data_IF_065835013627
#
_entry.id   IF_065835013627
#
_cell.length_a   1.000
_cell.length_b   1.000
_cell.length_c   1.000
_cell.angle_alpha   90.00
_cell.angle_beta   90.00
_cell.angle_gamma   90.00
#
_symmetry.space_group_name_H-M   'P 1'
#
loop_
_entity.id
_entity.type
_entity.pdbx_description
1 polymer ?
#
# COMPACT_ATOMS: atom_id res chain seq x y z
N UNK A 1 -35.18 -19.28 -19.72
CA UNK A 1 -34.67 -18.10 -18.92
C UNK A 1 -35.62 -16.75 -19.39
N UNK A 2 -36.37 -15.84 -18.43
CA UNK A 2 -36.27 -14.51 -19.55
C UNK A 2 -35.30 -13.76 -20.22
N UNK A 3 -35.57 -13.38 -21.28
CA UNK A 3 -34.21 -12.72 -22.74
C UNK A 3 -33.87 -11.23 -21.53
N UNK A 4 -34.22 -10.84 -20.88
CA UNK A 4 -33.44 -10.14 -19.91
C UNK A 4 -32.47 -10.41 -19.39
N UNK A 5 -31.97 -11.55 -19.31
CA UNK A 5 -30.61 -12.52 -18.47
C UNK A 5 -29.68 -12.74 -19.43
N UNK A 6 -29.96 -12.97 -20.77
CA UNK A 6 -29.31 -12.89 -21.72
C UNK A 6 -28.74 -11.91 -22.65
N UNK A 7 -28.60 -10.61 -21.56
CA UNK A 7 -28.06 -9.57 -22.44
C UNK A 7 -26.66 -9.90 -22.20
N UNK A 8 -25.24 -9.59 -23.62
CA UNK A 8 -24.33 -9.89 -23.22
C UNK A 8 -23.56 -9.09 -22.23
N UNK A 9 -24.03 -8.01 -21.28
CA UNK A 9 -23.74 -6.79 -20.15
C UNK A 9 -23.39 -7.79 -19.07
N UNK A 10 -25.28 -8.81 -18.68
CA UNK A 10 -25.11 -9.19 -17.90
C UNK A 10 -24.14 -10.19 -17.75
N UNK A 11 -24.45 -11.12 -18.98
CA UNK A 11 -23.11 -12.45 -18.69
C UNK A 11 -21.75 -11.84 -18.57
N UNK A 12 -21.01 -10.61 -18.96
CA UNK A 12 -19.87 -10.08 -18.85
C UNK A 12 -19.94 -9.57 -17.06
N UNK A 13 -20.96 -9.12 -16.90
CA UNK A 13 -21.12 -8.42 -15.20
C UNK A 13 -21.18 -10.25 -14.09
N UNK A 14 -21.42 -11.03 -14.64
CA UNK A 14 -21.73 -12.28 -14.52
C UNK A 14 -20.88 -13.50 -14.06
N UNK A 15 -19.51 -12.83 -15.02
CA UNK A 15 -18.29 -13.74 -15.33
C UNK A 15 -17.27 -12.85 -14.93
N UNK A 16 -17.31 -11.85 -15.06
CA UNK A 16 -16.20 -11.07 -14.69
C UNK A 16 -16.02 -10.76 -13.03
N UNK A 17 -17.47 -10.38 -12.19
CA UNK A 17 -17.62 -10.33 -11.11
C UNK A 17 -16.66 -11.42 -10.11
N UNK A 18 -16.64 -12.55 -10.32
CA UNK A 18 -15.69 -13.41 -9.50
C UNK A 18 -14.28 -13.09 -9.53
N UNK A 19 -13.81 -12.83 -10.70
CA UNK A 19 -12.51 -12.47 -11.19
C UNK A 19 -11.94 -11.21 -10.76
N UNK A 20 -12.65 -10.73 -10.67
CA UNK A 20 -12.39 -8.77 -10.13
C UNK A 20 -12.07 -8.94 -8.73
N UNK A 21 -13.22 -9.93 -7.93
CA UNK A 21 -13.00 -9.64 -6.26
C UNK A 21 -12.26 -10.96 -6.05
N UNK A 22 -11.97 -11.95 -6.72
CA UNK A 22 -10.40 -12.97 -6.11
C UNK A 22 -9.11 -11.80 -6.57
N UNK A 23 -9.30 -11.09 -7.42
CA UNK A 23 -7.52 -10.22 -7.31
C UNK A 23 -7.84 -8.99 -6.72
N UNK A 24 -8.51 -8.29 -6.58
CA UNK A 24 -8.86 -7.14 -5.78
C UNK A 24 -8.93 -8.17 -4.41
N UNK A 25 -9.28 -9.16 -3.80
CA UNK A 25 -9.47 -9.84 -2.49
C UNK A 25 -7.93 -9.99 -2.37
N UNK A 26 -6.96 -10.63 -3.34
CA UNK A 26 -5.93 -11.15 -3.36
C UNK A 26 -4.84 -9.66 -3.02
N UNK A 27 -5.08 -8.59 -3.89
CA UNK A 27 -4.12 -7.42 -3.91
C UNK A 27 -4.63 -6.50 -2.01
N UNK A 28 -5.85 -6.55 -1.58
CA UNK A 28 -6.12 -6.13 -0.68
C UNK A 28 -5.16 -7.22 0.86
N UNK A 29 -5.25 -8.33 0.39
CA UNK A 29 -4.48 -9.13 1.60
C UNK A 29 -2.79 -8.38 1.41
N UNK A 30 -2.01 -9.02 -0.25
CA UNK A 30 -0.76 -8.50 0.11
C UNK A 30 -0.80 -7.26 0.63
N UNK A 31 -1.75 -5.61 0.15
CA UNK A 31 -1.69 -4.92 1.16
C UNK A 31 -1.62 -4.87 2.70
N UNK A 32 -2.52 -5.44 3.24
CA UNK A 32 -2.65 -5.99 5.02
C UNK A 32 -1.37 -6.84 5.22
N UNK A 33 -0.51 -7.64 4.46
CA UNK A 33 0.48 -8.21 5.08
C UNK A 33 1.42 -7.10 4.86
N UNK A 34 1.78 -6.67 3.80
CA UNK A 34 2.86 -5.45 3.66
C UNK A 34 2.59 -4.19 4.89
N UNK A 35 1.10 -3.91 5.12
CA UNK A 35 1.25 -3.32 5.96
C UNK A 35 1.96 -3.63 7.47
N UNK A 36 1.58 -4.74 7.67
CA UNK A 36 1.56 -5.50 8.79
C UNK A 36 3.61 -5.78 8.84
N UNK A 37 4.43 -6.17 7.85
CA UNK A 37 5.69 -6.32 8.03
C UNK A 37 6.29 -4.99 8.33
N UNK A 38 5.85 -4.03 7.16
CA UNK A 38 5.73 -3.25 8.04
C UNK A 38 6.49 -1.90 8.86
N UNK A 39 5.29 -2.23 9.39
CA UNK A 39 4.64 -1.78 10.99
C UNK A 39 5.64 -3.11 12.07
N UNK A 40 5.82 -4.17 11.61
CA UNK A 40 6.81 -5.11 12.43
C UNK A 40 8.55 -4.42 12.20
N UNK A 41 8.47 -4.18 11.16
CA UNK A 41 10.34 -4.12 10.98
C UNK A 41 10.65 -2.68 11.54
N UNK A 42 9.42 -1.48 11.45
CA UNK A 42 10.00 -0.32 12.09
C UNK A 42 9.57 0.03 13.58
N UNK A 43 10.60 0.25 14.38
CA UNK A 43 10.82 0.25 15.50
C UNK A 43 9.72 1.26 16.33
N UNK A 44 8.96 1.55 15.71
CA UNK A 44 7.72 2.17 16.66
C UNK A 44 6.55 1.79 16.61
N UNK A 45 5.74 1.90 17.27
CA UNK A 45 4.36 1.11 17.70
C UNK A 45 3.36 2.18 17.07
N UNK A 46 3.05 2.22 16.15
CA UNK A 46 2.51 2.87 15.32
C UNK A 46 0.66 3.08 15.66
N UNK A 47 0.83 1.80 15.85
CA UNK A 47 -1.17 1.73 16.14
C UNK A 47 -1.29 2.04 17.75
N UNK A 48 -0.24 1.91 18.76
CA UNK A 48 -0.62 2.46 19.82
C UNK A 48 -0.51 3.44 20.11
N UNK A 49 0.83 4.25 19.24
CA UNK A 49 0.46 6.02 19.33
C UNK A 49 -0.21 6.84 18.86
N UNK A 50 -0.81 5.92 17.92
CA UNK A 50 -2.05 6.52 17.17
C UNK A 50 -3.45 6.75 17.81
N UNK A 51 -3.94 5.96 18.98
CA UNK A 51 -4.99 5.44 20.03
C UNK A 51 -4.42 6.16 20.74
N UNK A 52 -3.47 6.54 21.35
CA UNK A 52 -2.90 7.91 22.39
C UNK A 52 -3.11 9.33 21.71
N UNK A 53 -3.49 9.56 20.54
CA UNK A 53 -3.60 10.45 19.54
C UNK A 53 -2.44 11.27 18.91
N UNK A 54 -1.37 10.53 18.66
CA UNK A 54 -0.33 11.20 17.97
C UNK A 54 -0.36 11.25 16.16
N UNK A 55 -1.02 12.24 15.81
CA UNK A 55 -1.02 12.62 14.77
C UNK A 55 0.23 12.29 13.33
N UNK A 56 1.67 12.55 13.76
CA UNK A 56 2.36 12.42 13.25
C UNK A 56 2.48 10.69 12.98
N UNK A 57 2.34 9.94 14.09
CA UNK A 57 2.47 8.29 13.63
C UNK A 57 1.06 8.17 12.72
N UNK A 58 -0.50 8.55 12.56
CA UNK A 58 -0.87 8.27 12.12
C UNK A 58 -0.75 8.76 10.81
N UNK A 59 -0.21 9.75 10.43
CA UNK A 59 0.37 10.61 9.07
C UNK A 59 1.13 9.38 8.87
N UNK A 60 2.37 9.18 9.07
CA UNK A 60 3.08 7.58 8.50
C UNK A 60 2.78 6.71 8.62
N UNK A 61 1.79 6.42 9.37
CA UNK A 61 1.06 4.59 8.58
C UNK A 61 -0.26 5.14 7.39
N UNK A 62 -0.63 6.30 7.14
CA UNK A 62 -1.67 6.54 5.86
C UNK A 62 -0.76 6.84 4.74
N UNK A 63 0.32 7.18 4.66
CA UNK A 63 1.63 7.25 3.78
C UNK A 63 1.92 5.34 3.73
N UNK A 64 2.12 4.91 4.44
CA UNK A 64 3.15 3.45 4.45
C UNK A 64 1.41 3.23 3.24
N UNK A 65 0.29 2.99 3.64
CA UNK A 65 -1.19 2.36 3.08
C UNK A 65 -0.93 3.34 1.97
N UNK A 66 -0.85 4.12 1.80
CA UNK A 66 -1.27 4.83 0.35
C UNK A 66 0.16 4.47 -0.87
N UNK A 67 1.15 5.03 0.20
CA UNK A 67 3.07 3.97 -1.10
C UNK A 67 2.75 2.74 -0.90
N UNK A 68 1.50 2.16 -0.44
CA UNK A 68 1.53 0.15 -0.85
C UNK A 68 0.35 0.01 -2.16
N UNK A 69 -0.56 1.00 -1.58
CA UNK A 69 -1.84 1.12 -2.45
C UNK A 69 -1.74 1.38 -3.93
N UNK A 70 -1.44 2.48 -4.08
CA UNK A 70 -0.85 3.06 -5.46
C UNK A 70 -0.32 1.66 -6.37
N UNK A 71 0.93 1.47 -6.31
CA UNK A 71 1.92 0.87 -7.01
C UNK A 71 1.35 -0.93 -6.78
N UNK A 72 0.57 -1.43 -6.02
CA UNK A 72 -0.15 -2.54 -6.08
C UNK A 72 -1.44 -2.41 -7.05
N UNK A 73 -2.41 -1.62 -6.96
CA UNK A 73 -3.26 -0.76 -8.23
C UNK A 73 -3.01 -0.72 -9.17
N UNK A 74 -2.04 -0.57 -9.38
CA UNK A 74 -1.20 -0.43 -10.72
C UNK A 74 -0.75 -1.88 -11.68
N UNK A 75 -0.19 -2.36 -10.19
CA UNK A 75 0.09 -3.77 -10.45
C UNK A 75 -1.05 -4.60 -10.49
N UNK A 76 -2.30 -4.58 -10.42
CA UNK A 76 -3.42 -5.53 -10.20
C UNK A 76 -3.75 -5.19 -11.56
N UNK A 77 -3.46 -3.47 -12.53
CA UNK A 77 -4.16 -3.54 -13.69
C UNK A 77 -3.56 -4.37 -14.91
N UNK A 78 -1.72 -4.62 -14.40
CA UNK A 78 -0.81 -4.71 -15.35
C UNK A 78 -0.52 -6.16 -15.55
N UNK A 79 -1.10 -6.91 -14.24
CA UNK A 79 -0.65 -8.28 -14.06
C UNK A 79 -1.52 -9.21 -14.67
N UNK A 80 -1.33 -9.93 -15.45
CA UNK A 80 -2.51 -11.72 -16.21
C UNK A 80 -2.15 -12.47 -15.24
N UNK A 81 -1.77 -12.67 -14.31
CA UNK A 81 -2.10 -13.60 -12.62
C UNK A 81 -1.54 -13.45 -11.65
N UNK A 82 -2.53 -13.93 -10.45
CA UNK A 82 -2.32 -13.81 -9.46
C UNK A 82 -0.70 -13.71 -8.34
N UNK A 83 -0.38 -14.82 -9.30
CA UNK A 83 1.41 -14.85 -8.79
C UNK A 83 2.28 -13.30 -9.29
N UNK A 84 1.80 -12.98 -10.43
CA UNK A 84 2.92 -11.95 -10.37
C UNK A 84 2.02 -10.70 -9.60
N UNK A 85 0.78 -10.90 -9.55
CA UNK A 85 0.62 -9.79 -8.13
C UNK A 85 1.37 -9.63 -7.30
N UNK A 86 1.39 -10.96 -6.34
CA UNK A 86 2.54 -11.29 -5.88
C UNK A 86 4.23 -10.96 -5.64
N UNK A 87 4.33 -11.42 -6.83
CA UNK A 87 5.98 -11.19 -7.00
C UNK A 87 6.38 -9.31 -6.44
N UNK A 88 5.16 -8.70 -7.65
CA UNK A 88 4.96 -7.42 -7.36
C UNK A 88 4.95 -6.66 -6.06
N UNK A 89 3.80 -7.23 -5.14
CA UNK A 89 3.59 -7.23 -4.38
C UNK A 89 5.28 -6.88 -2.99
N UNK A 90 5.70 -8.28 -3.04
CA UNK A 90 7.02 -8.36 -2.35
C UNK A 90 8.02 -7.09 -3.06
N UNK A 91 8.41 -6.96 -4.16
CA UNK A 91 9.24 -6.36 -4.54
C UNK A 91 8.31 -4.79 -4.11
N UNK A 92 7.12 -4.05 -4.37
CA UNK A 92 6.35 -3.01 -4.02
C UNK A 92 6.84 -2.85 -2.12
N UNK A 93 6.73 -3.34 -1.38
CA UNK A 93 7.27 -3.74 -0.03
C UNK A 93 8.59 -3.25 0.26
N UNK A 94 9.67 -4.20 -0.47
CA UNK A 94 10.97 -4.38 -0.07
C UNK A 94 11.12 -2.14 -0.56
N UNK A 95 10.74 -1.80 -1.84
CA UNK A 95 11.02 -0.17 -2.10
C UNK A 95 10.43 0.62 -0.72
N UNK A 96 9.43 0.43 -0.31
CA UNK A 96 8.87 0.99 0.81
C UNK A 96 10.00 0.95 1.72
N UNK A 97 9.86 -0.04 2.24
CA UNK A 97 11.02 -0.02 3.35
C UNK A 97 12.16 0.27 3.30
N UNK A 98 12.70 0.26 2.29
CA UNK A 98 14.01 1.02 1.84
C UNK A 98 14.08 2.75 1.71
N UNK A 99 12.57 3.60 1.24
CA UNK A 99 12.53 4.82 1.30
C UNK A 99 12.84 4.98 2.76
N UNK A 100 11.94 4.30 3.73
CA UNK A 100 11.89 4.57 4.69
C UNK A 100 13.37 4.56 5.55
N UNK A 101 13.94 3.56 5.57
CA UNK A 101 15.66 3.79 5.96
C UNK A 101 16.34 4.75 5.10
N UNK A 102 16.08 5.34 3.86
CA UNK A 102 16.61 6.13 3.52
C UNK A 102 16.57 7.52 4.18
N UNK A 103 14.93 8.20 4.22
CA UNK A 103 14.58 9.22 4.88
C UNK A 103 15.08 9.22 6.72
N UNK A 104 15.19 8.32 7.36
CA UNK A 104 16.04 7.76 8.61
C UNK A 104 17.54 8.28 8.84
N UNK A 105 17.80 7.90 7.64
CA UNK A 105 19.62 8.38 7.45
C UNK A 105 19.62 9.75 7.14
N UNK A 106 18.14 10.12 6.94
CA UNK A 106 18.57 11.91 6.71
C UNK A 106 18.34 12.41 7.27
N UNK A 107 17.51 12.11 8.26
CA UNK A 107 16.59 12.69 9.11
C UNK A 107 17.16 12.82 10.45
N UNK A 108 17.88 11.16 10.88
CA UNK A 108 18.62 10.45 11.86
C UNK A 108 17.49 10.62 13.27
N UNK A 109 17.46 9.27 13.30
CA UNK A 109 16.39 9.09 14.35
C UNK A 109 14.45 9.41 13.86
N UNK A 110 14.33 8.94 12.94
CA UNK A 110 12.77 9.21 12.48
C UNK A 110 11.88 8.40 13.32
N UNK A 111 12.15 7.35 13.91
CA UNK A 111 10.94 6.33 14.60
C UNK A 111 11.08 7.64 15.98
N UNK A 112 11.95 7.72 16.63
CA UNK A 112 11.71 8.48 18.17
C UNK A 112 11.27 10.38 17.36
N UNK A 113 11.37 10.61 16.29
CA UNK A 113 10.70 11.81 16.28
C UNK A 113 9.33 11.71 15.82
N UNK A 114 8.71 10.33 15.12
CA UNK A 114 7.37 10.42 15.20
C UNK A 114 6.62 10.09 16.29
N UNK A 115 7.45 9.50 16.89
CA UNK A 115 6.80 8.97 18.47
C UNK A 115 6.70 10.40 19.37
N UNK A 116 7.62 11.60 19.46
CA UNK A 116 7.39 12.51 19.72
C UNK A 116 6.71 13.43 19.25
N UNK A 117 5.43 12.76 17.92
CA UNK A 117 4.38 13.76 17.54
C UNK A 117 5.01 14.73 16.43
N UNK A 118 6.13 14.52 15.73
CA UNK A 118 6.89 15.50 14.71
C UNK A 118 6.46 15.74 13.57
N UNK A 119 5.54 16.38 13.01
CA UNK A 119 4.90 16.31 12.09
C UNK A 119 5.61 16.75 10.80
N UNK A 120 6.75 17.75 10.93
CA UNK A 120 7.54 17.60 9.63
C UNK A 120 8.29 16.67 9.14
N UNK A 121 8.73 15.69 10.50
CA UNK A 121 9.65 14.02 9.79
C UNK A 121 8.44 13.43 9.08
N UNK A 122 7.24 13.19 10.08
CA UNK A 122 5.55 12.29 9.62
C UNK A 122 5.77 13.19 7.68
N UNK A 123 5.86 13.81 7.47
CA UNK A 123 5.10 14.65 6.28
C UNK A 123 6.19 14.82 5.47
N UNK A 124 7.60 14.87 5.51
CA UNK A 124 8.40 14.29 4.09
C UNK A 124 8.61 13.05 4.30
N UNK A 125 8.39 12.23 5.52
CA UNK A 125 8.31 10.61 5.22
C UNK A 125 6.98 9.98 3.99
N UNK A 126 5.86 10.41 4.72
CA UNK A 126 4.46 10.17 3.48
C UNK A 126 5.38 10.90 1.86
N UNK A 127 5.61 12.23 1.99
CA UNK A 127 5.78 12.72 1.05
C UNK A 127 7.14 12.04 -0.30
N UNK A 128 8.06 11.61 0.78
CA UNK A 128 8.46 10.48 -0.09
C UNK A 128 8.24 9.04 -0.72
N UNK A 129 7.63 8.28 0.38
CA UNK A 129 6.80 7.50 0.13
C UNK A 129 6.08 7.30 -0.99
N UNK A 130 4.84 8.72 -1.07
CA UNK A 130 3.99 8.59 -2.38
C UNK A 130 4.30 8.85 -3.32
N UNK A 131 5.39 9.86 -3.41
CA UNK A 131 6.37 10.17 -4.45
C UNK A 131 7.17 9.19 -5.05
N UNK A 132 7.81 7.91 -4.40
CA UNK A 132 8.13 6.80 -5.33
C UNK A 132 7.21 5.71 -5.02
N UNK A 133 5.82 5.61 -4.40
CA UNK A 133 4.65 5.30 -5.36
C UNK A 133 4.25 5.42 -6.33
N UNK A 134 4.10 6.41 -7.20
CA UNK A 134 3.69 6.31 -7.87
C UNK A 134 5.05 6.85 -9.10
N UNK A 135 5.94 6.85 -9.22
CA UNK A 135 7.01 6.32 -9.95
C UNK A 135 7.21 4.98 -10.15
N UNK A 136 7.20 4.44 -9.03
CA UNK A 136 6.81 3.05 -9.29
C UNK A 136 5.82 2.31 -10.07
N UNK A 137 4.58 3.07 -9.56
CA UNK A 137 3.54 2.46 -10.47
C UNK A 137 3.39 3.12 -12.16
N UNK A 138 3.73 3.97 -12.15
CA UNK A 138 4.44 4.84 -13.60
C UNK A 138 4.90 3.86 -13.91
N UNK A 139 5.62 3.17 -13.43
CA UNK A 139 7.16 2.16 -14.14
C UNK A 139 6.19 0.50 -14.61
N UNK A 140 5.24 0.42 -13.93
CA UNK A 140 4.64 -1.28 -14.19
C UNK A 140 3.93 -1.00 -14.86
N UNK A 141 4.13 -0.99 -16.34
CA UNK A 141 3.53 -0.57 -17.95
C UNK A 141 3.38 -1.80 -19.15
#
# INVERSE_FOLDING_TARGET
MPPQLQSPEIQAFATGIPVALGDAGITLLILIIGAAIYALLTPHREISLIREGNTAAALSLAGVLVGLAVPLAASLSASNSKLEIAIWGVMIISVQLLVFRIIDLILHGLPQRIQEGEMSAATLLVGAKVGSALILAAAMR
#
